data_IF_223498878462
#
_entry.id   IF_223498878462
#
_cell.length_a   1.000
_cell.length_b   1.000
_cell.length_c   1.000
_cell.angle_alpha   90.00
_cell.angle_beta   90.00
_cell.angle_gamma   90.00
#
_symmetry.space_group_name_H-M   'P 1'
#
loop_
_entity.id
_entity.type
_entity.pdbx_description
1 polymer ?
#
# COMPACT_ATOMS: atom_id res chain seq x y z
N UNK A 1 -18.55 -7.99 -8.66
CA UNK A 1 -17.55 -8.17 -9.02
C UNK A 1 -16.91 -8.93 -7.51
N UNK A 2 -16.17 -9.95 -8.08
CA UNK A 2 -15.56 -10.71 -7.16
C UNK A 2 -14.32 -10.35 -7.01
N UNK A 3 -13.61 -11.39 -5.80
CA UNK A 3 -12.02 -10.79 -5.12
C UNK A 3 -10.99 -10.70 -6.13
N UNK A 4 -10.87 -11.82 -7.34
CA UNK A 4 -9.96 -11.95 -7.96
C UNK A 4 -9.97 -10.54 -9.34
N UNK A 5 -11.02 -10.35 -9.36
CA UNK A 5 -11.31 -8.83 -9.88
C UNK A 5 -11.09 -7.74 -9.59
N UNK A 6 -10.98 -7.50 -8.45
CA UNK A 6 -10.69 -6.40 -7.55
C UNK A 6 -8.61 -6.51 -7.87
N UNK A 7 -8.49 -7.42 -6.95
CA UNK A 7 -7.18 -7.71 -7.47
C UNK A 7 -6.00 -7.36 -8.88
N UNK A 8 -7.20 -7.88 -9.88
CA UNK A 8 -6.72 -7.65 -11.31
C UNK A 8 -6.67 -5.82 -11.26
N UNK A 9 -7.79 -6.04 -10.58
CA UNK A 9 -7.92 -4.07 -11.45
C UNK A 9 -6.78 -3.43 -10.54
N UNK A 10 -6.79 -3.46 -9.57
CA UNK A 10 -5.67 -2.98 -8.54
C UNK A 10 -4.14 -2.96 -8.93
N UNK A 11 -4.01 -4.24 -8.87
CA UNK A 11 -3.00 -4.63 -9.78
C UNK A 11 -2.33 -3.58 -11.18
N UNK A 12 -3.27 -3.56 -12.07
CA UNK A 12 -3.07 -3.09 -13.40
C UNK A 12 -3.54 -1.37 -13.39
N UNK A 13 -3.55 -0.49 -12.15
CA UNK A 13 -3.57 0.42 -11.46
C UNK A 13 -2.84 0.34 -10.27
N UNK A 14 -1.97 0.66 -9.97
CA UNK A 14 -0.91 0.36 -8.71
C UNK A 14 -1.10 1.64 -7.66
N UNK A 15 -1.14 2.46 -8.43
CA UNK A 15 -0.59 3.87 -7.59
C UNK A 15 -2.09 4.33 -6.81
N UNK A 16 -2.37 4.42 -5.52
CA UNK A 16 -3.55 4.04 -4.69
C UNK A 16 -2.92 5.91 -3.65
N UNK A 17 -4.21 6.27 -3.05
CA UNK A 17 -4.14 7.06 -2.09
C UNK A 17 -4.30 6.32 -0.50
N UNK A 18 -3.61 6.68 0.38
CA UNK A 18 -3.68 5.95 1.47
C UNK A 18 -3.94 7.10 2.46
N UNK A 19 -5.10 6.46 3.06
CA UNK A 19 -5.78 7.49 4.48
C UNK A 19 -5.45 6.78 5.83
N UNK A 20 -4.89 7.56 6.48
CA UNK A 20 -4.36 7.39 8.51
C UNK A 20 -5.05 8.66 8.64
N UNK A 21 -5.01 7.53 10.36
CA UNK A 21 -5.33 8.75 10.93
C UNK A 21 -4.40 9.29 12.15
N UNK A 22 -3.56 10.27 11.94
CA UNK A 22 -3.01 11.09 12.87
C UNK A 22 -3.51 11.47 13.96
N UNK A 23 -4.06 11.17 15.18
CA UNK A 23 -4.75 11.58 16.24
C UNK A 23 -6.39 10.84 16.00
N UNK A 24 -7.33 12.55 15.47
CA UNK A 24 -8.27 12.81 15.08
C UNK A 24 -8.06 13.42 13.47
N UNK A 25 -6.86 13.54 12.99
CA UNK A 25 -6.87 14.44 11.82
C UNK A 25 -6.87 13.46 10.91
N UNK A 26 -7.69 13.21 9.60
CA UNK A 26 -7.28 12.22 9.07
C UNK A 26 -5.86 12.68 7.78
N UNK A 27 -5.30 11.77 7.35
CA UNK A 27 -4.38 12.37 6.65
C UNK A 27 -4.10 11.31 5.50
N UNK A 28 -3.78 11.90 3.79
CA UNK A 28 -4.22 11.05 2.73
C UNK A 28 -2.75 11.00 1.79
N UNK A 29 -2.01 10.27 1.63
CA UNK A 29 -0.85 10.53 0.49
C UNK A 29 -0.72 9.45 -0.60
N UNK A 30 -0.42 9.70 -1.51
CA UNK A 30 0.04 8.81 -2.77
C UNK A 30 1.04 7.80 -2.47
N UNK A 31 0.75 6.43 -2.84
CA UNK A 31 1.38 4.93 -2.81
C UNK A 31 1.37 4.25 -3.83
N UNK A 32 2.25 3.36 -3.96
CA UNK A 32 2.19 2.55 -4.69
C UNK A 32 2.42 0.91 -4.57
N UNK A 33 1.38 0.04 -5.05
CA UNK A 33 0.97 -1.10 -4.38
C UNK A 33 2.06 -2.07 -5.07
N UNK A 34 3.03 -2.52 -4.41
CA UNK A 34 3.68 -3.48 -4.83
C UNK A 34 2.80 -5.12 -5.41
N UNK A 35 2.20 -5.76 -4.72
CA UNK A 35 1.24 -6.91 -4.80
C UNK A 35 0.12 -6.90 -4.27
N UNK A 36 -1.02 -7.05 -4.79
CA UNK A 36 -2.42 -7.80 -4.42
C UNK A 36 -2.47 -9.04 -5.12
N UNK A 37 -2.79 -10.08 -4.43
CA UNK A 37 -3.42 -11.21 -4.42
C UNK A 37 -3.86 -11.78 -2.96
N UNK A 38 -4.44 -13.55 -3.35
CA UNK A 38 -5.17 -14.30 -1.94
C UNK A 38 -4.29 -13.82 -0.63
N UNK A 39 -2.80 -13.83 -0.26
CA UNK A 39 -2.06 -13.60 0.69
C UNK A 39 -2.53 -12.07 1.43
N UNK A 40 -2.97 -11.32 0.39
CA UNK A 40 -3.43 -9.81 0.88
C UNK A 40 -2.73 -9.20 -0.15
N UNK A 41 -2.84 -7.61 0.61
CA UNK A 41 -2.28 -6.39 0.09
C UNK A 41 -1.13 -5.82 0.06
N UNK A 42 0.17 -5.62 -0.24
CA UNK A 42 1.15 -5.44 0.05
C UNK A 42 1.96 -4.28 -0.78
N UNK A 43 2.26 -3.45 0.30
CA UNK A 43 3.21 -2.25 -0.28
C UNK A 43 4.07 -1.90 0.84
N UNK A 44 4.71 -0.79 0.78
CA UNK A 44 5.84 -0.30 1.57
C UNK A 44 6.33 1.12 1.55
N UNK A 45 6.88 1.43 2.96
CA UNK A 45 7.16 2.64 3.21
C UNK A 45 8.57 3.40 3.60
N UNK A 46 9.44 4.07 3.58
CA UNK A 46 10.53 4.34 4.41
C UNK A 46 10.14 4.84 5.91
N UNK A 47 10.76 4.20 6.74
CA UNK A 47 10.73 4.38 8.20
C UNK A 47 11.00 5.86 9.33
N UNK A 48 11.52 6.57 8.23
CA UNK A 48 11.46 7.94 8.60
C UNK A 48 10.38 8.72 8.32
N UNK A 49 9.44 8.20 7.20
CA UNK A 49 8.56 8.93 6.91
C UNK A 49 7.21 9.05 7.60
N UNK A 50 6.53 10.28 7.69
CA UNK A 50 5.20 10.57 8.79
C UNK A 50 4.14 9.09 8.28
N UNK A 51 3.94 8.93 7.62
CA UNK A 51 3.07 7.83 7.21
C UNK A 51 3.05 6.31 8.14
N UNK A 52 4.94 6.07 8.25
CA UNK A 52 4.79 4.96 8.81
C UNK A 52 4.99 5.28 10.50
N UNK A 53 4.84 5.96 10.88
CA UNK A 53 4.73 6.68 12.29
C UNK A 53 3.11 6.61 12.90
N UNK A 54 2.01 7.11 11.61
CA UNK A 54 0.75 7.15 11.96
C UNK A 54 0.52 6.01 12.18
N UNK A 55 0.73 4.56 10.63
CA UNK A 55 0.10 3.47 11.12
C UNK A 55 0.78 2.77 12.43
N UNK A 56 2.05 3.32 13.03
CA UNK A 56 2.54 2.19 13.99
C UNK A 56 1.60 2.64 15.08
N UNK A 57 1.09 4.20 15.54
CA UNK A 57 -0.01 4.48 16.54
C UNK A 57 -1.17 4.34 16.39
N UNK A 58 -1.83 3.93 14.74
CA UNK A 58 -2.90 3.47 14.10
C UNK A 58 -3.03 2.56 12.94
N UNK A 59 -3.21 1.41 12.97
CA UNK A 59 -2.87 0.86 12.10
C UNK A 59 -4.16 0.39 11.08
N UNK A 60 -5.31 1.75 11.37
CA UNK A 60 -6.22 1.45 10.61
C UNK A 60 -6.56 2.57 9.20
N UNK A 61 -6.67 2.01 8.58
CA UNK A 61 -6.56 2.73 7.36
C UNK A 61 -7.15 2.45 5.94
N UNK A 62 -7.75 3.28 5.03
CA UNK A 62 -8.63 2.86 3.69
C UNK A 62 -7.65 3.07 2.71
N UNK A 63 -7.50 2.78 1.40
CA UNK A 63 -7.18 2.53 0.26
C UNK A 63 -7.78 2.83 -0.72
N UNK A 64 -7.52 3.72 -1.42
CA UNK A 64 -8.30 4.08 -2.57
C UNK A 64 -7.74 4.02 -3.89
N UNK A 65 -7.46 3.27 -4.70
CA UNK A 65 -7.85 3.37 -6.22
C UNK A 65 -8.43 3.81 -7.35
N UNK A 66 -8.01 4.22 -8.23
CA UNK A 66 -9.08 4.69 -9.78
C UNK A 66 -8.34 3.47 -10.58
N UNK A 67 -9.91 2.96 -11.02
CA UNK A 67 -9.22 2.17 -11.85
C UNK A 67 -10.57 2.02 -13.24
N UNK A 68 -9.81 3.09 -14.07
CA UNK A 68 -10.34 3.43 -15.35
C UNK A 68 -11.85 3.83 -15.19
N UNK A 69 -12.25 4.98 -14.34
CA UNK A 69 -13.62 5.50 -13.44
C UNK A 69 -14.25 4.60 -13.05
N UNK A 70 -13.65 3.04 -12.48
CA UNK A 70 -14.43 3.12 -11.23
C UNK A 70 -13.52 2.90 -9.66
N UNK A 71 -13.45 3.42 -9.25
CA UNK A 71 -13.32 3.53 -7.45
C UNK A 71 -13.20 2.34 -6.43
N UNK A 72 -11.95 2.06 -6.10
CA UNK A 72 -12.49 0.89 -5.29
C UNK A 72 -11.65 1.17 -4.10
N UNK A 73 -12.46 1.32 -2.76
CA UNK A 73 -12.06 1.70 -1.98
C UNK A 73 -11.84 0.27 -0.68
N UNK A 74 -10.92 0.02 -0.07
CA UNK A 74 -10.64 -0.68 0.51
C UNK A 74 -10.06 -0.39 2.40
N UNK A 75 -11.06 -0.70 3.05
CA UNK A 75 -10.72 -0.68 4.28
C UNK A 75 -9.99 -2.01 5.06
N UNK A 76 -9.20 -1.44 6.26
CA UNK A 76 -8.93 -2.65 7.16
C UNK A 76 -7.57 -2.02 7.75
N UNK A 77 -7.28 -3.05 8.40
CA UNK A 77 -5.79 -3.08 9.12
C UNK A 77 -4.78 -3.08 8.54
N UNK A 78 -3.64 -2.75 8.76
CA UNK A 78 -2.77 -3.40 8.67
C UNK A 78 -1.56 -3.70 9.41
N UNK A 79 -0.78 -5.03 8.61
CA UNK A 79 0.21 -5.55 9.61
C UNK A 79 1.67 -5.28 8.99
N UNK A 80 2.54 -5.14 10.04
CA UNK A 80 3.90 -4.89 9.25
C UNK A 80 4.50 -6.71 8.98
N UNK A 81 5.08 -6.67 8.10
CA UNK A 81 5.69 -7.88 7.52
C UNK A 81 7.54 -7.48 7.72
N UNK A 82 7.95 -8.03 8.90
CA UNK A 82 9.33 -7.57 9.48
C UNK A 82 10.11 -9.08 8.74
N UNK A 83 10.26 -8.66 7.23
CA UNK A 83 11.50 -10.04 6.53
C UNK A 83 12.32 -9.38 5.66
N UNK A 84 13.51 -9.70 6.01
CA UNK A 84 14.93 -9.23 5.17
C UNK A 84 14.56 -9.61 3.70
N UNK A 85 13.87 -11.04 3.95
CA UNK A 85 14.15 -11.93 2.59
C UNK A 85 13.09 -11.02 1.44
N UNK A 86 11.88 -10.49 2.13
CA UNK A 86 11.18 -10.18 1.28
C UNK A 86 11.40 -8.66 0.63
N UNK A 87 12.22 -7.94 1.77
CA UNK A 87 12.70 -6.54 1.66
C UNK A 87 13.45 -6.53 0.21
N UNK A 88 14.43 -7.67 0.47
CA UNK A 88 15.32 -8.06 -0.80
C UNK A 88 14.76 -8.43 -2.03
N UNK A 89 13.41 -8.79 -2.24
CA UNK A 89 12.51 -9.77 -3.24
C UNK A 89 12.00 -8.40 -3.70
N UNK A 90 11.45 -7.33 -2.90
CA UNK A 90 10.74 -6.12 -3.12
C UNK A 90 11.95 -5.17 -3.81
N UNK A 91 12.60 -5.15 -3.66
CA UNK A 91 14.66 -3.89 -3.71
C UNK A 91 14.63 -4.97 -5.24
N UNK A 92 14.74 -6.13 -5.49
CA UNK A 92 15.11 -6.77 -6.82
C UNK A 92 14.12 -6.12 -8.03
N UNK A 93 13.26 -5.94 -7.49
CA UNK A 93 11.58 -6.02 -8.36
C UNK A 93 12.14 -5.54 -9.30
N UNK A 94 11.41 -5.55 -10.62
CA UNK A 94 11.65 -4.30 -11.95
C UNK A 94 10.59 -3.30 -11.42
N UNK A 95 9.65 -2.99 -11.09
CA UNK A 95 8.55 -2.10 -10.83
C UNK A 95 9.21 -1.16 -9.60
N UNK A 96 10.38 -1.90 -9.05
CA UNK A 96 11.03 -1.16 -7.65
C UNK A 96 12.49 -0.76 -8.17
N UNK A 97 12.50 -0.42 -9.22
CA UNK A 97 14.41 -0.26 -9.67
C UNK A 97 14.49 1.66 -8.96
N UNK A 98 13.77 2.34 -8.63
CA UNK A 98 14.08 3.43 -7.69
C UNK A 98 14.68 3.11 -6.12
N UNK A 99 14.27 2.22 -6.04
CA UNK A 99 14.61 1.97 -4.64
C UNK A 99 15.99 1.04 -4.57
N UNK A 100 16.14 0.01 -5.80
CA UNK A 100 17.44 -0.34 -6.04
C UNK A 100 18.58 0.47 -6.20
N UNK A 101 18.19 1.70 -6.90
CA UNK A 101 19.32 2.91 -7.45
C UNK A 101 19.96 3.67 -5.97
N UNK A 102 18.00 3.93 -5.22
CA UNK A 102 18.55 4.85 -3.92
C UNK A 102 19.45 3.66 -3.19
N UNK A 103 19.50 2.44 -2.75
CA UNK A 103 19.90 1.39 -2.42
C UNK A 103 21.80 1.50 -2.18
N UNK A 104 21.86 1.28 -3.61
CA UNK A 104 22.99 1.25 -4.49
C UNK A 104 23.81 2.64 -4.21
N UNK A 105 23.13 3.67 -4.33
CA UNK A 105 23.92 5.01 -4.10
C UNK A 105 23.98 5.55 -2.58
N UNK A 106 23.90 4.71 -1.45
CA UNK A 106 23.99 4.63 -0.49
C UNK A 106 22.69 5.85 0.52
N UNK A 107 22.05 6.08 0.09
CA UNK A 107 20.66 6.90 0.65
C UNK A 107 20.43 6.48 2.02
N UNK A 108 20.66 4.63 2.80
CA UNK A 108 19.96 4.10 3.65
C UNK A 108 21.07 3.78 4.09
N UNK A 109 21.05 4.18 5.24
CA UNK A 109 22.10 3.73 6.21
C UNK A 109 22.25 2.20 6.58
N UNK A 110 20.94 1.64 6.95
CA UNK A 110 21.02 0.21 6.95
C UNK A 110 19.07 0.00 6.25
N UNK A 111 19.58 -0.29 5.24
CA UNK A 111 18.16 -0.69 4.49
C UNK A 111 16.73 -1.34 4.76
N UNK A 112 17.67 -2.11 5.57
CA UNK A 112 16.41 -3.45 6.09
C UNK A 112 15.79 -2.66 7.17
N UNK A 113 16.37 -2.05 7.91
CA UNK A 113 16.21 -1.06 9.05
C UNK A 113 14.99 0.13 8.31
N UNK A 114 15.33 0.76 7.25
CA UNK A 114 14.59 1.72 6.76
C UNK A 114 13.36 1.44 5.82
N UNK A 115 13.22 0.12 5.42
CA UNK A 115 12.36 -0.03 4.63
C UNK A 115 10.99 -0.70 5.88
N UNK A 116 9.98 -0.21 5.78
CA UNK A 116 8.68 -1.11 6.34
C UNK A 116 7.93 -1.58 5.43
N UNK A 117 7.44 -2.78 5.58
CA UNK A 117 6.51 -3.30 4.42
C UNK A 117 5.76 -4.13 5.19
N UNK A 118 4.07 -3.70 4.77
CA UNK A 118 3.18 -3.75 5.11
C UNK A 118 2.07 -4.64 4.76
N UNK A 119 1.11 -5.42 4.92
CA UNK A 119 0.10 -6.41 3.97
C UNK A 119 -1.16 -5.85 5.09
N UNK A 120 -2.51 -6.04 4.02
CA UNK A 120 -3.87 -5.84 4.53
C UNK A 120 -4.35 -7.13 4.50
N UNK A 121 -4.77 -7.73 5.14
CA UNK A 121 -5.47 -9.44 5.34
C UNK A 121 -6.90 -8.76 5.29
N UNK A 122 -7.94 -9.61 4.68
CA UNK A 122 -9.31 -9.67 5.06
C UNK A 122 -9.75 -8.22 5.08
N UNK A 123 -9.47 -7.21 4.16
CA UNK A 123 -10.04 -5.94 4.10
C UNK A 123 -11.60 -6.14 3.69
N UNK A 124 -12.03 -4.74 3.76
CA UNK A 124 -13.60 -4.55 2.95
C UNK A 124 -13.20 -3.76 1.92
N UNK A 125 -14.02 -4.49 0.66
CA UNK A 125 -13.51 -3.37 -0.62
C UNK A 125 -15.30 -2.87 -0.53
N UNK A 126 -15.25 -1.35 -1.20
CA UNK A 126 -16.52 -0.96 -1.93
C UNK A 126 -16.03 -0.43 -3.19
N UNK A 127 -17.08 -0.98 -4.03
CA UNK A 127 -16.90 -0.56 -5.73
C UNK A 127 -17.96 0.76 -6.07
N UNK A 128 -17.43 1.58 -6.35
CA UNK A 128 -18.01 2.76 -6.47
C UNK A 128 -17.96 3.24 -8.64
N UNK A 129 -18.94 3.16 -9.05
CA UNK A 129 -19.30 3.63 -9.99
C UNK A 129 -20.28 5.23 -10.23
N UNK A 130 -20.02 5.41 -11.90
CA UNK A 130 -20.98 6.96 -11.92
C UNK A 130 -22.58 6.57 -12.05
N UNK A 131 -22.45 5.38 -11.84
CA UNK A 131 -24.22 4.95 -12.26
C UNK A 131 -24.64 4.53 -10.84
N UNK A 132 -23.96 4.09 -10.04
CA UNK A 132 -24.05 4.04 -8.41
C UNK A 132 -23.92 5.39 -7.41
N UNK A 133 -23.56 6.23 -8.35
CA UNK A 133 -23.03 7.53 -7.23
C UNK A 133 -24.41 7.81 -6.07
N UNK A 134 -25.48 7.48 -6.31
CA UNK A 134 -26.66 7.53 -4.95
C UNK A 134 -27.06 6.37 -4.16
N UNK A 135 -26.25 5.72 -4.42
CA UNK A 135 -26.68 3.91 -3.66
C UNK A 135 -26.10 3.95 -2.49
#
# INVERSE_FOLDING_TARGET
>A
MIKQDIFKLISDNPVFYLATVDNDQPRVRAMFLYRADETGIIFHTATMKEVHEQITKNNKVELCFSCNGIQIRISGELTLIDSDDLRNEICEHPSRKFLKDWREKGFFEDFHKSIAVYILKNGIAKVWTMDKNFE
#
